data_IF_882669186215
#
_entry.id   IF_882669186215
#
_cell.length_a   1.000
_cell.length_b   1.000
_cell.length_c   1.000
_cell.angle_alpha   90.00
_cell.angle_beta   90.00
_cell.angle_gamma   90.00
#
_symmetry.space_group_name_H-M   'P 1'
#
loop_
_entity.id
_entity.type
_entity.pdbx_description
1 polymer ?
#
# COMPACT_ATOMS: atom_id res chain seq x y z
N UNK A 1 -1.60 37.13 -64.22
CA UNK A 1 -1.10 35.63 -63.89
C UNK A 1 -0.36 35.97 -62.19
N UNK A 2 -1.09 35.64 -61.26
CA UNK A 2 -0.53 34.13 -60.86
C UNK A 2 0.80 33.85 -60.45
N UNK A 3 1.00 33.50 -59.34
CA UNK A 3 0.85 32.62 -57.77
C UNK A 3 1.30 33.45 -56.75
N UNK A 4 1.09 33.72 -55.74
CA UNK A 4 0.83 33.18 -54.33
C UNK A 4 1.41 32.10 -53.70
N UNK A 5 1.87 32.68 -52.41
CA UNK A 5 2.84 32.35 -50.83
C UNK A 5 3.58 30.81 -51.22
N UNK A 6 4.70 30.90 -50.33
CA UNK A 6 4.97 30.25 -48.63
C UNK A 6 5.78 30.15 -48.33
N UNK A 7 5.69 31.03 -47.15
CA UNK A 7 7.17 31.17 -46.06
C UNK A 7 6.86 30.26 -45.58
N UNK A 8 8.13 28.97 -45.39
CA UNK A 8 8.44 27.99 -44.49
C UNK A 8 9.53 28.85 -43.52
N UNK A 9 9.06 28.92 -42.40
CA UNK A 9 9.90 28.96 -41.08
C UNK A 9 10.59 27.64 -40.28
N UNK A 10 12.03 26.99 -40.90
CA UNK A 10 12.40 26.04 -40.46
C UNK A 10 12.92 26.54 -39.00
N UNK A 11 12.07 25.85 -37.99
CA UNK A 11 12.32 26.10 -36.63
C UNK A 11 13.30 24.79 -36.22
N UNK A 12 14.48 24.57 -36.31
CA UNK A 12 15.16 23.71 -36.12
C UNK A 12 15.21 23.47 -34.05
N UNK A 13 14.09 22.37 -33.67
CA UNK A 13 14.26 21.99 -32.04
C UNK A 13 15.58 21.33 -32.35
N UNK A 14 16.06 21.79 -30.97
CA UNK A 14 16.99 21.08 -30.49
C UNK A 14 16.41 19.92 -29.87
N UNK A 15 16.89 18.72 -30.26
CA UNK A 15 16.77 16.66 -29.59
C UNK A 15 17.78 17.05 -28.77
N UNK A 16 17.00 17.56 -27.40
CA UNK A 16 17.70 16.92 -26.30
C UNK A 16 17.88 15.68 -25.91
N UNK A 17 18.88 15.32 -25.61
CA UNK A 17 19.61 14.22 -25.19
C UNK A 17 19.24 14.02 -23.36
N UNK A 18 17.76 13.07 -23.65
CA UNK A 18 17.73 13.14 -22.25
C UNK A 18 18.73 11.96 -21.93
N UNK A 19 18.09 11.55 -20.35
CA UNK A 19 19.55 10.62 -19.72
C UNK A 19 19.16 9.03 -20.07
N UNK A 20 19.88 8.31 -21.13
CA UNK A 20 19.72 7.26 -21.08
C UNK A 20 19.56 6.30 -19.96
N UNK A 21 18.31 6.05 -19.64
CA UNK A 21 18.03 4.78 -18.55
C UNK A 21 18.42 3.50 -18.72
N UNK A 22 19.44 2.97 -17.72
CA UNK A 22 20.00 1.89 -17.89
C UNK A 22 19.58 0.73 -18.21
N UNK A 23 19.89 0.09 -19.23
CA UNK A 23 19.11 -1.15 -19.55
C UNK A 23 18.09 -1.83 -18.11
N UNK A 24 16.53 -2.55 -18.60
CA UNK A 24 16.38 -2.71 -17.20
C UNK A 24 17.18 -4.23 -16.69
N UNK A 25 17.52 -4.70 -17.68
CA UNK A 25 18.24 -6.21 -17.24
C UNK A 25 19.45 -5.73 -16.26
N UNK A 26 20.25 -4.57 -16.73
CA UNK A 26 21.32 -4.02 -15.95
C UNK A 26 20.76 -3.89 -14.51
N UNK A 27 20.09 -2.73 -14.76
CA UNK A 27 19.33 -2.45 -13.40
C UNK A 27 19.04 -3.68 -11.95
N UNK A 28 18.44 -5.07 -12.62
CA UNK A 28 17.48 -5.92 -12.02
C UNK A 28 18.83 -6.52 -11.10
N UNK A 29 20.06 -7.13 -11.79
CA UNK A 29 21.45 -7.54 -11.62
C UNK A 29 22.12 -6.62 -10.23
N UNK A 30 22.14 -5.08 -11.10
CA UNK A 30 22.72 -4.57 -9.87
C UNK A 30 21.85 -4.10 -8.59
N UNK A 31 20.05 -4.63 -9.11
CA UNK A 31 19.22 -3.85 -7.33
C UNK A 31 20.09 -5.88 -6.60
N UNK A 32 19.64 -6.72 -7.47
CA UNK A 32 20.09 -7.54 -6.73
C UNK A 32 21.32 -7.67 -5.53
N UNK A 33 22.52 -7.05 -6.02
CA UNK A 33 23.77 -7.02 -5.41
C UNK A 33 23.08 -6.18 -4.20
N UNK A 34 22.29 -4.97 -4.05
CA UNK A 34 21.98 -4.02 -3.18
C UNK A 34 21.44 -4.64 -2.18
N UNK A 35 20.10 -5.00 -2.88
CA UNK A 35 18.86 -5.80 -1.98
C UNK A 35 18.92 -6.36 -0.45
N UNK A 36 18.66 -5.40 0.79
CA UNK A 36 18.61 -5.90 1.85
C UNK A 36 17.28 -7.08 2.40
N UNK A 37 17.37 -8.47 2.22
CA UNK A 37 16.91 -9.25 3.02
C UNK A 37 16.79 -9.02 4.31
N UNK A 38 15.61 -8.76 4.86
CA UNK A 38 15.10 -8.83 6.96
C UNK A 38 13.98 -10.06 7.14
N UNK A 39 14.19 -9.89 8.22
CA UNK A 39 13.23 -10.90 8.96
C UNK A 39 12.15 -10.19 9.79
N UNK A 40 12.64 -8.39 9.68
CA UNK A 40 11.64 -7.97 10.46
C UNK A 40 10.85 -7.13 9.68
N UNK A 41 9.11 -6.79 10.00
CA UNK A 41 8.56 -5.99 9.37
C UNK A 41 8.53 -4.64 9.58
N UNK A 42 9.33 -4.25 10.94
CA UNK A 42 9.79 -3.11 11.70
C UNK A 42 10.80 -2.42 10.64
N UNK A 43 11.75 -3.50 10.15
CA UNK A 43 13.10 -3.05 9.71
C UNK A 43 12.76 -2.32 8.35
N UNK A 44 11.62 -3.85 7.40
CA UNK A 44 11.67 -3.80 6.19
C UNK A 44 10.56 -2.12 6.02
N UNK A 45 9.79 -1.77 6.60
CA UNK A 45 9.21 -0.86 6.88
C UNK A 45 9.97 0.24 7.08
N UNK A 46 11.10 0.39 7.49
CA UNK A 46 11.82 1.22 8.58
C UNK A 46 10.76 2.46 9.28
N UNK A 47 10.01 1.83 10.17
CA UNK A 47 9.22 2.12 11.30
C UNK A 47 10.57 3.19 12.00
N UNK A 48 9.54 4.47 12.42
CA UNK A 48 10.08 5.29 13.11
C UNK A 48 9.50 5.21 14.72
N UNK A 49 9.48 5.87 15.64
CA UNK A 49 9.23 5.55 17.09
C UNK A 49 7.95 5.66 16.88
N UNK A 50 7.47 6.15 16.28
CA UNK A 50 5.55 6.55 16.20
C UNK A 50 5.70 6.46 15.11
N UNK A 51 4.39 5.81 14.05
CA UNK A 51 3.88 6.22 13.09
C UNK A 51 1.96 5.92 13.23
N UNK A 52 1.74 6.54 12.00
CA UNK A 52 0.00 6.14 11.36
C UNK A 52 0.03 5.39 10.01
N UNK A 53 0.00 4.11 10.02
CA UNK A 53 0.34 3.51 9.27
C UNK A 53 -0.94 3.16 8.65
N UNK A 54 -1.06 3.72 7.19
CA UNK A 54 -2.68 3.38 6.00
C UNK A 54 -2.11 1.93 5.00
N UNK A 55 -3.11 0.86 5.12
CA UNK A 55 -2.65 -0.03 4.55
C UNK A 55 -3.67 -0.12 3.56
N UNK A 56 -3.43 -0.15 1.86
CA UNK A 56 -4.28 0.30 0.68
C UNK A 56 -4.19 -1.16 -0.41
N UNK A 57 -4.84 -1.12 -1.29
CA UNK A 57 -4.66 -2.31 -2.34
C UNK A 57 -5.54 -3.57 -1.75
N UNK A 58 -4.38 -4.47 -2.64
CA UNK A 58 -4.44 -6.36 -2.09
C UNK A 58 -3.80 -6.65 -1.63
N UNK A 59 -4.12 -8.49 -1.53
CA UNK A 59 -2.33 -9.30 -1.56
C UNK A 59 -2.60 -8.92 0.08
N UNK A 60 -3.40 -9.58 0.49
CA UNK A 60 -3.30 -9.56 2.28
C UNK A 60 -2.78 -8.45 3.53
N UNK A 61 -3.82 -7.37 3.15
CA UNK A 61 -3.47 -6.10 3.94
C UNK A 61 -3.79 -6.49 5.94
N UNK A 62 -4.68 -7.69 6.00
CA UNK A 62 -5.48 -7.90 7.08
C UNK A 62 -3.68 -8.44 7.67
N UNK A 63 -3.42 -9.59 6.94
CA UNK A 63 -2.58 -10.45 7.64
C UNK A 63 -1.27 -9.65 7.66
N UNK A 64 -1.22 -8.64 6.73
CA UNK A 64 0.07 -7.44 7.24
C UNK A 64 -0.02 -6.73 8.74
N UNK A 65 -1.21 -6.54 8.47
CA UNK A 65 -1.78 -5.25 9.86
C UNK A 65 -1.67 -5.95 11.35
N UNK A 66 -2.11 -7.81 11.05
CA UNK A 66 -1.70 -8.27 12.31
C UNK A 66 -0.01 -8.93 12.15
N UNK A 67 0.37 -9.41 11.68
CA UNK A 67 1.73 -9.38 11.47
C UNK A 67 2.71 -8.38 12.25
N UNK A 68 2.44 -7.30 11.99
CA UNK A 68 2.97 -5.60 11.90
C UNK A 68 2.84 -5.44 13.31
N UNK A 69 1.25 -5.47 13.86
CA UNK A 69 0.71 -5.27 15.56
C UNK A 69 1.63 -6.23 16.37
N UNK A 70 1.61 -7.23 16.23
CA UNK A 70 2.00 -8.78 17.13
C UNK A 70 4.00 -8.21 17.16
N UNK A 71 4.78 -7.90 16.30
CA UNK A 71 5.82 -7.84 16.12
C UNK A 71 6.11 -6.19 16.97
N UNK A 72 5.28 -5.46 16.85
CA UNK A 72 5.18 -4.17 17.46
C UNK A 72 5.04 -4.27 18.88
N UNK A 73 3.91 -5.06 19.36
CA UNK A 73 3.75 -5.38 20.44
C UNK A 73 4.99 -6.22 21.42
N UNK A 74 5.52 -6.81 20.79
CA UNK A 74 6.86 -7.75 21.32
C UNK A 74 7.55 -6.84 21.40
N UNK A 75 7.92 -5.95 20.41
CA UNK A 75 8.80 -5.01 20.83
C UNK A 75 8.58 -3.88 21.99
N UNK A 76 7.34 -4.11 22.62
CA UNK A 76 6.95 -3.13 23.91
C UNK A 76 6.09 -2.00 23.41
N UNK A 77 5.68 -2.12 21.97
CA UNK A 77 5.33 -0.86 21.60
C UNK A 77 3.25 -1.20 22.00
N UNK A 78 3.09 0.66 22.32
CA UNK A 78 1.72 0.74 22.00
C UNK A 78 1.03 0.32 20.86
N UNK A 79 0.12 -0.13 20.69
CA UNK A 79 -0.56 -0.33 19.38
C UNK A 79 -1.94 -0.75 18.63
N UNK A 80 -2.35 0.12 17.75
CA UNK A 80 -4.18 0.02 17.78
C UNK A 80 -4.08 -0.44 16.36
N UNK A 81 -4.75 -1.27 16.50
CA UNK A 81 -5.12 -1.60 14.56
C UNK A 81 -6.49 -1.34 14.51
N UNK A 82 -6.89 -1.02 13.23
CA UNK A 82 -8.53 -0.71 13.04
C UNK A 82 -8.77 -1.06 11.38
N UNK A 83 -9.70 -0.41 10.84
CA UNK A 83 -9.86 -0.23 9.53
C UNK A 83 -11.17 0.84 9.13
N UNK A 84 -10.90 1.49 8.55
CA UNK A 84 -11.96 2.50 8.01
C UNK A 84 -13.22 2.29 6.95
N UNK A 85 -13.44 0.78 6.65
CA UNK A 85 -13.87 0.07 5.98
C UNK A 85 -14.62 -1.00 7.37
N UNK A 86 -15.43 -1.81 6.16
CA UNK A 86 -16.24 -3.29 7.12
C UNK A 86 -14.93 -4.27 7.24
N UNK A 87 -14.31 -5.01 8.00
CA UNK A 87 -13.57 -6.32 8.37
C UNK A 87 -14.52 -7.35 9.06
N UNK A 88 -14.46 -8.59 9.52
CA UNK A 88 -15.31 -9.48 9.97
C UNK A 88 -14.48 -9.84 10.98
N UNK A 89 -15.91 -9.96 11.92
CA UNK A 89 -15.97 -10.09 13.63
C UNK A 89 -14.48 -11.19 13.37
N UNK A 90 -14.45 -12.18 12.90
CA UNK A 90 -13.45 -13.24 12.86
C UNK A 90 -11.73 -12.93 13.05
N UNK A 91 -12.14 -12.06 12.10
CA UNK A 91 -10.54 -11.28 11.41
C UNK A 91 -10.18 -10.29 12.90
N UNK A 92 -11.22 -9.61 13.28
CA UNK A 92 -10.70 -8.58 14.53
C UNK A 92 -10.64 -9.47 16.33
N UNK A 93 -11.15 -10.54 16.07
CA UNK A 93 -11.01 -11.59 17.40
C UNK A 93 -8.82 -12.10 17.26
N UNK A 94 -9.15 -11.95 15.86
CA UNK A 94 -7.13 -12.62 15.86
C UNK A 94 -6.46 -11.70 17.10
N UNK A 95 -6.78 -9.88 17.59
CA UNK A 95 -6.86 -9.46 18.60
C UNK A 95 -7.38 -9.80 19.72
N UNK A 96 -6.59 -10.14 20.45
CA UNK A 96 -6.76 -10.34 22.38
C UNK A 96 -8.04 -9.70 22.81
N UNK A 97 -8.06 -8.53 22.31
CA UNK A 97 -9.12 -7.28 23.14
C UNK A 97 -9.78 -6.94 21.74
N UNK A 98 -10.73 -6.81 21.24
CA UNK A 98 -11.35 -5.21 20.24
C UNK A 98 -12.38 -4.69 21.40
N UNK A 99 -11.51 -3.30 21.08
CA UNK A 99 -12.69 -1.99 21.55
C UNK A 99 -13.50 -1.64 20.46
N UNK A 100 -14.98 -1.00 20.97
CA UNK A 100 -15.73 -0.48 20.08
C UNK A 100 -15.98 0.74 20.82
N UNK A 101 -15.79 1.88 19.56
CA UNK A 101 -16.01 2.82 20.03
C UNK A 101 -17.43 3.81 18.85
N UNK A 102 -18.26 3.75 19.47
CA UNK A 102 -19.68 3.86 18.56
C UNK A 102 -19.41 5.23 18.41
N UNK A 103 -19.22 6.00 19.11
CA UNK A 103 -18.73 7.74 18.50
C UNK A 103 -17.60 8.34 18.91
N UNK A 104 -17.25 8.84 18.17
CA UNK A 104 -15.98 9.63 18.05
C UNK A 104 -14.96 9.95 19.76
N UNK A 105 -16.24 10.92 20.25
CA UNK A 105 -15.63 11.08 21.91
C UNK A 105 -15.56 10.18 22.88
N UNK A 106 -15.68 9.04 22.69
CA UNK A 106 -15.86 8.09 23.54
C UNK A 106 -14.59 7.75 23.79
N UNK A 107 -13.26 7.56 22.95
CA UNK A 107 -12.00 7.57 22.91
C UNK A 107 -11.45 7.79 24.00
N UNK A 108 -11.57 8.62 24.84
CA UNK A 108 -11.24 9.13 26.05
C UNK A 108 -11.39 8.38 27.48
N UNK A 109 -12.33 7.77 27.19
CA UNK A 109 -12.82 6.95 28.10
C UNK A 109 -12.30 5.37 27.82
N UNK A 110 -12.80 4.90 26.64
CA UNK A 110 -12.15 3.71 25.98
C UNK A 110 -10.59 3.42 26.12
N UNK A 111 -10.40 3.94 26.02
CA UNK A 111 -8.23 3.77 25.81
C UNK A 111 -8.00 3.72 27.04
N UNK A 112 -8.63 3.74 28.28
CA UNK A 112 -7.96 3.23 29.77
C UNK A 112 -7.73 1.61 30.02
N UNK A 113 -9.40 1.09 28.72
CA UNK A 113 -9.08 -0.20 28.83
C UNK A 113 -8.11 -1.00 27.79
N UNK A 114 -8.15 -0.41 26.73
CA UNK A 114 -6.97 -0.47 26.07
C UNK A 114 -6.15 -1.25 26.16
N UNK A 115 -5.65 -0.30 27.17
CA UNK A 115 -3.72 -0.03 27.16
C UNK A 115 -3.31 -0.91 28.40
N UNK A 116 -4.17 -1.43 29.29
CA UNK A 116 -3.75 -1.42 30.95
C UNK A 116 -3.01 -2.87 30.96
N UNK A 117 -3.43 -3.95 30.37
CA UNK A 117 -2.15 -5.08 29.56
C UNK A 117 -1.96 -5.54 29.08
N UNK A 118 -2.24 -5.34 27.71
CA UNK A 118 -2.25 -5.97 26.60
C UNK A 118 -1.10 -5.21 25.42
N UNK A 119 -0.80 -3.74 25.65
CA UNK A 119 -0.48 -2.91 25.30
C UNK A 119 -0.87 -3.11 23.08
N UNK A 120 -1.75 -3.93 23.10
CA UNK A 120 -2.73 -3.82 21.73
C UNK A 120 -3.56 -4.17 21.67
N UNK A 121 -4.52 -3.42 20.69
CA UNK A 121 -6.21 -3.59 20.49
C UNK A 121 -6.69 -3.47 19.15
N UNK A 122 -7.97 -4.13 18.65
CA UNK A 122 -8.49 -3.54 17.49
C UNK A 122 -9.59 -2.58 17.99
N UNK A 123 -9.46 -1.80 17.30
CA UNK A 123 -11.00 -0.56 17.32
C UNK A 123 -11.57 -0.76 16.38
N UNK A 124 -12.57 -1.01 16.64
CA UNK A 124 -13.90 -0.84 15.74
C UNK A 124 -15.05 0.41 16.21
N UNK A 125 -16.08 0.40 15.45
CA UNK A 125 -17.20 1.12 15.82
C UNK A 125 -18.35 0.65 16.39
N UNK A 126 -18.85 -0.75 15.96
CA UNK A 126 -19.71 -1.71 15.85
C UNK A 126 -19.69 -2.92 15.78
N UNK A 127 -20.17 -3.96 15.83
CA UNK A 127 -20.54 -5.22 15.33
C UNK A 127 -21.50 -4.77 14.55
N UNK A 128 -21.78 -5.40 13.11
CA UNK A 128 -23.18 -5.46 12.19
C UNK A 128 -23.80 -6.68 12.70
N UNK A 129 -24.82 -7.25 12.14
CA UNK A 129 -25.65 -8.44 12.28
C UNK A 129 -25.04 -9.37 11.36
N UNK A 130 -24.35 -9.27 10.66
CA UNK A 130 -23.55 -9.55 9.58
C UNK A 130 -21.99 -10.24 10.07
N UNK A 131 -22.00 -10.32 11.58
CA UNK A 131 -20.89 -10.85 12.29
C UNK A 131 -19.97 -10.25 11.58
N UNK A 132 -19.69 -9.24 11.15
CA UNK A 132 -18.67 -7.50 11.22
C UNK A 132 -18.69 -6.42 11.90
N UNK A 133 -17.35 -6.46 11.94
CA UNK A 133 -16.80 -5.04 13.05
C UNK A 133 -16.95 -3.79 11.68
N UNK A 134 -18.17 -2.87 11.98
CA UNK A 134 -17.98 -1.43 11.10
C UNK A 134 -16.49 -1.03 11.37
N UNK A 135 -15.71 0.08 10.60
CA UNK A 135 -14.69 0.45 10.58
C UNK A 135 -14.70 1.62 11.20
N UNK A 136 -14.04 2.41 11.97
CA UNK A 136 -14.27 3.78 12.47
C UNK A 136 -13.93 4.89 11.10
N UNK A 137 -14.42 5.80 11.70
CA UNK A 137 -13.99 7.22 11.45
C UNK A 137 -12.65 7.79 10.91
N UNK A 138 -12.41 8.42 9.52
CA UNK A 138 -11.19 9.21 9.30
C UNK A 138 -10.56 9.74 10.86
N UNK A 139 -11.86 10.55 10.95
CA UNK A 139 -11.15 11.84 12.36
C UNK A 139 -11.11 11.29 13.58
N UNK A 140 -11.81 9.50 13.94
CA UNK A 140 -11.33 8.82 15.07
C UNK A 140 -10.33 8.66 15.01
N UNK A 141 -9.63 7.68 13.82
CA UNK A 141 -8.37 7.69 13.50
C UNK A 141 -7.38 9.01 13.57
N UNK A 142 -7.58 9.99 13.37
CA UNK A 142 -6.61 11.10 13.71
C UNK A 142 -7.06 11.30 15.21
N UNK A 143 -7.99 11.57 15.83
CA UNK A 143 -7.91 11.33 17.46
C UNK A 143 -7.42 10.63 17.90
N UNK A 144 -7.53 9.02 17.56
CA UNK A 144 -6.79 8.23 18.28
C UNK A 144 -4.86 7.92 18.00
N UNK A 145 -4.66 8.61 16.95
CA UNK A 145 -2.96 8.74 16.60
C UNK A 145 -2.51 10.09 16.88
N UNK A 146 -3.47 10.93 17.44
CA UNK A 146 -2.93 12.34 18.25
C UNK A 146 -3.05 11.72 19.86
N UNK A 147 -3.36 10.92 20.74
CA UNK A 147 -3.23 10.42 21.61
C UNK A 147 -1.75 10.02 22.17
N UNK A 148 -1.01 10.77 22.86
CA UNK A 148 0.32 10.31 23.61
C UNK A 148 0.77 9.08 23.77
N UNK A 149 -0.52 8.22 24.06
CA UNK A 149 -0.52 6.72 24.48
C UNK A 149 -0.49 5.80 23.21
N UNK A 150 -0.68 6.17 22.07
CA UNK A 150 -0.64 5.69 21.07
C UNK A 150 0.92 5.91 20.22
N UNK A 151 1.32 4.55 20.30
CA UNK A 151 3.05 4.56 19.40
C UNK A 151 2.86 3.80 18.01
N UNK A 152 1.76 3.12 17.98
CA UNK A 152 1.36 2.90 16.27
C UNK A 152 -0.22 2.69 16.57
N UNK A 153 -0.18 3.56 14.75
CA UNK A 153 -2.21 3.36 14.45
C UNK A 153 -2.01 2.22 12.89
N UNK A 154 -2.17 1.24 13.04
CA UNK A 154 -2.06 0.45 11.74
C UNK A 154 -3.63 0.34 11.43
N UNK A 155 -3.88 0.54 10.23
CA UNK A 155 -5.28 0.48 9.86
C UNK A 155 -5.66 0.07 8.09
N UNK A 156 -6.85 -0.77 8.03
CA UNK A 156 -6.94 -0.88 6.37
C UNK A 156 -7.88 -0.04 5.86
N UNK A 157 -7.12 1.06 5.06
CA UNK A 157 -8.30 2.22 4.23
C UNK A 157 -8.91 2.20 3.05
N UNK A 158 -9.03 0.55 2.64
CA UNK A 158 -9.75 0.01 2.09
C UNK A 158 -10.17 -1.12 1.69
N UNK A 159 -11.28 -1.80 1.45
CA UNK A 159 -11.46 -3.25 1.26
C UNK A 159 -10.81 -4.10 -0.21
N UNK A 160 -10.46 -5.07 -0.24
CA UNK A 160 -10.30 -6.17 -1.32
C UNK A 160 -11.03 -7.26 -1.15
N UNK A 161 -11.53 -7.29 -0.65
CA UNK A 161 -12.28 -8.99 -0.71
C UNK A 161 -11.49 -10.28 -0.50
N UNK A 162 -10.22 -9.85 -0.01
CA UNK A 162 -9.00 -10.98 -0.59
C UNK A 162 -8.39 -11.02 -1.88
N UNK A 163 -8.94 -10.19 -2.60
CA UNK A 163 -7.95 -10.18 -3.99
C UNK A 163 -6.42 -10.14 -3.80
N UNK A 164 -5.76 -10.64 -5.08
CA UNK A 164 -4.60 -9.86 -4.88
C UNK A 164 -3.74 -8.24 -5.60
N UNK A 165 -5.22 -8.20 -5.96
CA UNK A 165 -5.01 -6.77 -6.85
C UNK A 165 -6.37 -6.17 -6.81
N UNK A 166 -5.90 -4.58 -6.56
CA UNK A 166 -7.37 -3.83 -6.57
C UNK A 166 -7.07 -2.34 -7.11
N UNK A 167 -7.80 -1.49 -7.97
CA UNK A 167 -7.50 -0.41 -8.24
C UNK A 167 -8.90 0.72 -6.95
N UNK A 168 -8.85 1.80 -6.13
CA UNK A 168 -9.95 2.18 -5.93
C UNK A 168 -10.86 2.67 -6.42
N UNK A 169 -12.36 2.55 -5.38
CA UNK A 169 -13.21 3.70 -6.25
C UNK A 169 -13.14 4.80 -5.88
N UNK A 170 -14.32 5.46 -6.37
CA UNK A 170 -14.34 7.08 -6.19
C UNK A 170 -14.12 7.44 -4.57
N UNK A 171 -14.73 6.73 -3.94
CA UNK A 171 -14.58 7.09 -2.25
C UNK A 171 -13.70 6.37 -1.71
N UNK A 172 -13.08 5.85 -2.03
CA UNK A 172 -11.73 5.26 -1.58
C UNK A 172 -10.39 5.40 -2.17
N UNK A 173 -9.39 5.17 -1.46
CA UNK A 173 -9.05 5.13 0.00
C UNK A 173 -9.43 6.12 0.85
N UNK A 174 -9.79 5.80 2.14
CA UNK A 174 -10.47 6.39 3.47
C UNK A 174 -9.05 6.66 3.93
N UNK A 175 -8.26 7.75 4.02
CA UNK A 175 -6.87 7.58 4.42
C UNK A 175 -6.80 9.10 5.45
N UNK A 176 -6.90 8.81 6.67
CA UNK A 176 -6.81 10.09 7.34
C UNK A 176 -6.11 11.21 7.65
N UNK A 177 -5.90 11.85 8.05
CA UNK A 177 -5.13 13.23 7.57
C UNK A 177 -3.19 12.65 8.19
N UNK A 178 -3.74 12.28 9.48
CA UNK A 178 -2.47 12.00 10.58
C UNK A 178 -1.86 10.93 10.22
N UNK A 179 -1.87 10.28 8.85
CA UNK A 179 -1.51 9.03 8.18
C UNK A 179 0.11 9.73 7.82
N UNK A 180 1.10 8.69 8.65
CA UNK A 180 2.78 9.25 8.21
C UNK A 180 3.10 8.61 7.45
N UNK A 181 2.38 7.04 7.47
CA UNK A 181 2.69 6.39 5.98
C UNK A 181 1.80 5.71 5.58
N UNK A 182 1.72 5.67 4.04
CA UNK A 182 0.90 4.71 3.29
C UNK A 182 1.49 3.61 2.54
N UNK A 183 1.04 2.23 2.92
CA UNK A 183 1.15 1.41 2.25
C UNK A 183 0.64 0.73 1.25
N UNK A 184 0.95 0.69 -0.01
CA UNK A 184 0.19 0.01 -0.69
C UNK A 184 0.97 -1.28 -1.28
N UNK A 185 -0.53 -2.19 -1.24
CA UNK A 185 -0.15 -3.47 -1.38
C UNK A 185 -0.85 -4.21 -2.63
N UNK A 186 -0.09 -5.39 -3.02
CA UNK A 186 -0.42 -6.39 -4.15
C UNK A 186 0.04 -7.60 -3.62
N UNK A 187 -0.35 -8.48 -4.26
CA UNK A 187 -0.27 -9.96 -4.32
C UNK A 187 0.76 -10.38 -5.97
N UNK A 188 1.85 -10.88 -5.33
CA UNK A 188 2.58 -11.21 -6.47
C UNK A 188 2.06 -12.50 -7.44
N UNK A 189 1.31 -13.23 -6.95
CA UNK A 189 0.39 -13.82 -7.61
C UNK A 189 -0.33 -13.37 -8.93
N UNK A 190 -0.44 -11.84 -8.97
CA UNK A 190 -1.33 -11.04 -9.81
C UNK A 190 -0.35 -10.56 -10.97
N UNK A 191 1.23 -10.94 -10.55
CA UNK A 191 2.01 -10.60 -11.66
C UNK A 191 2.17 -11.64 -12.99
N UNK A 192 1.75 -11.03 -13.95
CA UNK A 192 1.69 -11.96 -15.63
C UNK A 192 0.23 -12.88 -15.19
N UNK A 193 -0.73 -12.58 -14.55
CA UNK A 193 -1.89 -13.40 -14.30
C UNK A 193 -2.92 -12.45 -15.23
N UNK A 194 -4.14 -12.79 -15.70
CA UNK A 194 -5.10 -12.55 -16.48
C UNK A 194 -5.93 -11.79 -15.73
N UNK A 195 -6.39 -10.32 -15.67
CA UNK A 195 -7.09 -9.53 -15.35
C UNK A 195 -8.51 -10.39 -15.45
N UNK A 196 -9.56 -10.58 -14.55
CA UNK A 196 -10.58 -11.22 -13.94
C UNK A 196 -11.00 -11.00 -12.17
N UNK A 197 -12.10 -11.34 -11.98
CA UNK A 197 -12.05 -11.44 -10.96
C UNK A 197 -12.10 -12.32 -9.63
N UNK A 198 -11.02 -13.15 -10.44
CA UNK A 198 -10.63 -14.20 -9.37
C UNK A 198 -8.86 -13.11 -9.14
N UNK A 199 -8.57 -12.22 -9.97
CA UNK A 199 -7.16 -11.71 -9.97
C UNK A 199 -7.29 -10.40 -8.75
N UNK A 200 -8.05 -9.83 -9.52
CA UNK A 200 -9.06 -8.02 -9.14
C UNK A 200 -10.07 -7.98 -8.67
N UNK A 201 -9.96 -6.89 -7.63
CA UNK A 201 -11.21 -6.74 -7.18
C UNK A 201 -11.92 -5.48 -7.07
N UNK A 202 -13.24 -5.28 -7.98
CA UNK A 202 -13.55 -4.18 -9.32
C UNK A 202 -12.92 -4.28 -10.24
N UNK A 203 -13.15 -5.27 -10.90
CA UNK A 203 -12.13 -4.67 -12.15
C UNK A 203 -12.45 -3.86 -13.37
N UNK A 204 -13.47 -3.49 -13.17
CA UNK A 204 -13.50 -2.02 -14.30
C UNK A 204 -12.93 -1.05 -13.43
N UNK A 205 -12.66 -0.68 -12.08
CA UNK A 205 -11.59 0.59 -11.75
C UNK A 205 -9.96 0.16 -12.19
N UNK A 206 -9.86 -1.26 -12.21
CA UNK A 206 -8.13 -1.69 -12.75
C UNK A 206 -8.32 -1.39 -14.61
N UNK A 207 -9.59 -1.79 -15.22
CA UNK A 207 -9.21 -1.31 -16.57
C UNK A 207 -9.64 -0.04 -17.20
N UNK A 208 -10.00 1.18 -16.18
CA UNK A 208 -9.82 2.61 -15.84
C UNK A 208 -8.64 2.88 -15.98
N UNK A 209 -7.88 2.06 -15.07
CA UNK A 209 -6.45 2.98 -14.34
C UNK A 209 -5.63 2.47 -15.37
N UNK A 210 -5.55 0.61 -16.10
CA UNK A 210 -4.55 0.17 -17.08
C UNK A 210 -5.17 0.22 -18.09
N UNK A 211 -6.27 0.86 -18.74
CA UNK A 211 -6.18 0.20 -20.17
C UNK A 211 -6.64 -1.18 -20.87
N UNK A 212 -6.63 -2.18 -19.81
CA UNK A 212 -6.54 -2.88 -19.88
C UNK A 212 -8.28 -3.53 -20.49
N UNK A 213 -8.43 -4.78 -21.36
CA UNK A 213 -9.29 -5.57 -20.76
C UNK A 213 -9.54 -7.12 -20.25
N UNK A 214 -11.31 -7.51 -19.58
CA UNK A 214 -10.82 -8.62 -18.73
C UNK A 214 -10.22 -10.24 -19.84
N UNK A 215 -9.46 -10.56 -19.48
CA UNK A 215 -8.36 -11.61 -20.15
C UNK A 215 -7.16 -11.22 -20.27
N UNK A 216 -6.43 -9.86 -20.78
CA UNK A 216 -5.58 -9.68 -20.61
C UNK A 216 -4.47 -9.41 -19.58
N UNK A 217 -2.92 -9.55 -20.32
CA UNK A 217 -1.93 -10.44 -19.01
C UNK A 217 -1.89 -8.55 -18.08
N UNK A 218 -1.68 -8.66 -16.45
CA UNK A 218 -1.03 -8.07 -16.14
C UNK A 218 0.34 -7.68 -16.25
N UNK A 219 0.72 -7.18 -17.18
CA UNK A 219 2.05 -6.86 -17.38
C UNK A 219 3.14 -6.05 -16.34
N UNK A 220 4.16 -5.89 -15.89
CA UNK A 220 4.34 -4.91 -14.86
C UNK A 220 4.54 -3.66 -15.08
N UNK A 221 4.36 -2.98 -16.63
CA UNK A 221 3.71 -1.70 -16.58
C UNK A 221 2.23 -1.30 -17.02
N UNK A 222 1.52 -2.23 -16.41
CA UNK A 222 -0.24 -2.19 -16.40
C UNK A 222 0.06 -1.71 -14.88
N UNK A 223 0.13 -3.16 -13.86
CA UNK A 223 0.43 -2.67 -12.72
C UNK A 223 0.53 -1.60 -11.56
N UNK A 224 1.99 -0.76 -12.71
CA UNK A 224 2.60 0.17 -11.94
C UNK A 224 1.72 1.27 -12.64
N UNK A 225 0.71 1.49 -13.13
CA UNK A 225 -0.18 2.35 -13.17
C UNK A 225 -0.76 2.05 -12.71
N UNK A 226 -1.61 0.82 -11.99
CA UNK A 226 -2.07 0.60 -10.06
C UNK A 226 -1.85 1.23 -9.78
N UNK A 227 -0.53 1.55 -9.37
CA UNK A 227 0.37 1.94 -8.16
C UNK A 227 0.15 3.64 -8.51
N UNK A 228 0.30 3.98 -9.55
CA UNK A 228 0.99 5.87 -9.98
C UNK A 228 -0.15 6.33 -10.29
N UNK A 229 -0.87 5.84 -10.70
CA UNK A 229 -2.05 6.91 -11.59
C UNK A 229 -2.95 7.99 -10.42
N UNK A 230 -3.22 9.10 -11.09
CA UNK A 230 -3.64 10.01 -10.09
C UNK A 230 -4.95 9.14 -9.48
N UNK A 231 -5.14 8.42 -9.67
CA UNK A 231 -6.55 7.65 -9.04
C UNK A 231 -6.28 6.39 -8.75
N UNK A 232 -5.03 5.81 -8.54
CA UNK A 232 -4.53 4.80 -8.02
C UNK A 232 -4.23 4.80 -6.32
N UNK A 233 -3.45 3.43 -6.19
CA UNK A 233 -3.43 3.06 -4.97
C UNK A 233 -3.04 4.37 -3.79
N UNK A 234 -2.23 5.18 -4.64
CA UNK A 234 -1.73 6.22 -3.50
C UNK A 234 -2.47 7.03 -3.51
N UNK A 235 -3.88 7.42 -3.82
CA UNK A 235 -4.67 8.24 -4.08
C UNK A 235 -4.97 9.02 -2.64
N UNK A 236 -5.30 9.94 -1.76
CA UNK A 236 -5.54 10.63 -1.05
C UNK A 236 -4.34 10.77 0.23
N UNK A 237 -3.33 10.19 -0.11
CA UNK A 237 -2.24 9.64 0.61
C UNK A 237 -1.52 11.26 0.82
N UNK A 238 -1.28 11.89 2.25
CA UNK A 238 -1.10 12.83 2.89
C UNK A 238 0.47 13.42 2.19
N UNK A 239 0.65 14.99 1.95
CA UNK A 239 2.04 15.14 1.30
C UNK A 239 3.38 14.69 2.08
N UNK A 240 2.87 15.15 3.04
CA UNK A 240 3.88 14.74 4.32
C UNK A 240 4.04 12.80 4.75
N UNK A 241 3.26 12.27 3.96
CA UNK A 241 3.14 11.01 4.53
C UNK A 241 4.38 10.13 3.61
N UNK A 242 5.24 8.86 3.73
CA UNK A 242 5.85 8.35 3.36
C UNK A 242 5.31 7.30 2.27
N UNK A 243 5.61 6.82 1.18
CA UNK A 243 4.97 6.34 0.69
C UNK A 243 5.55 5.30 0.17
N UNK A 244 4.95 3.61 0.77
CA UNK A 244 5.82 2.22 0.41
C UNK A 244 4.79 1.47 -0.26
N UNK A 245 5.49 0.47 -1.45
CA UNK A 245 5.12 -0.40 -1.96
C UNK A 245 5.67 -2.22 -1.28
N UNK A 246 4.57 -2.84 -0.83
CA UNK A 246 4.37 -3.84 -0.87
C UNK A 246 4.25 -4.88 -1.30
N UNK A 247 4.78 -5.65 -1.95
CA UNK A 247 4.61 -6.72 -3.04
C UNK A 247 4.84 -8.10 -2.05
N UNK A 248 3.25 -8.26 -1.45
CA UNK A 248 3.65 -9.70 -0.77
C UNK A 248 2.93 -11.16 -1.77
N UNK A 249 3.61 -11.92 -0.82
CA UNK A 249 3.61 -13.16 -1.06
C UNK A 249 4.59 -13.43 -2.37
N UNK A 250 5.60 -13.65 -1.55
CA UNK A 250 6.78 -13.88 -2.31
C UNK A 250 7.37 -15.54 -2.50
N UNK A 251 6.54 -16.27 -1.56
CA UNK A 251 6.43 -17.56 -1.95
C UNK A 251 5.96 -18.08 -2.70
N UNK A 252 4.95 -17.19 -3.92
CA UNK A 252 3.94 -17.78 -5.11
C UNK A 252 4.97 -17.35 -6.37
N UNK A 253 6.13 -16.36 -6.29
CA UNK A 253 6.56 -16.23 -7.57
C UNK A 253 7.27 -16.90 -8.10
N UNK A 254 6.38 -16.83 -9.61
CA UNK A 254 6.58 -17.29 -11.14
C UNK A 254 7.86 -17.04 -11.60
N UNK A 255 7.70 -15.65 -12.07
CA UNK A 255 8.77 -15.09 -12.67
C UNK A 255 9.06 -13.50 -12.19
N UNK A 256 10.47 -13.90 -11.38
CA UNK A 256 11.25 -12.92 -10.74
C UNK A 256 11.25 -11.57 -11.36
N UNK A 257 11.99 -12.10 -12.85
CA UNK A 257 12.39 -11.00 -13.55
C UNK A 257 11.20 -9.83 -13.75
N UNK A 258 9.73 -10.19 -13.82
CA UNK A 258 8.80 -9.74 -13.79
C UNK A 258 8.71 -8.97 -12.61
N UNK A 259 8.71 -9.14 -11.51
CA UNK A 259 8.29 -8.62 -9.96
C UNK A 259 9.58 -7.35 -10.28
N UNK A 260 11.17 -7.89 -10.54
CA UNK A 260 12.20 -7.14 -10.75
C UNK A 260 11.84 -5.78 -11.67
N UNK A 261 11.27 -6.04 -12.97
CA UNK A 261 10.94 -5.18 -13.88
C UNK A 261 10.01 -4.10 -12.90
N UNK A 262 9.20 -4.08 -12.68
CA UNK A 262 7.91 -4.12 -11.84
C UNK A 262 8.44 -2.94 -10.73
N UNK A 263 9.02 -3.32 -9.73
CA UNK A 263 9.89 -3.07 -8.95
C UNK A 263 11.00 -2.01 -9.80
N UNK A 264 11.38 -1.74 -10.05
CA UNK A 264 12.45 -1.12 -11.62
C UNK A 264 11.46 0.53 -11.83
N UNK A 265 10.59 0.10 -12.48
CA UNK A 265 9.23 1.04 -12.76
C UNK A 265 8.74 2.02 -11.56
N UNK A 266 8.44 1.19 -10.17
CA UNK A 266 7.93 1.60 -9.26
C UNK A 266 9.09 2.72 -8.47
N UNK A 267 10.33 2.38 -8.83
CA UNK A 267 11.58 3.29 -7.67
C UNK A 267 11.71 4.49 -9.07
N UNK A 268 11.25 4.34 -10.38
CA UNK A 268 12.20 5.69 -11.24
C UNK A 268 11.59 7.07 -10.60
N UNK A 269 12.51 7.56 -10.98
CA UNK A 269 12.18 9.46 -10.51
C UNK A 269 11.15 9.81 -10.96
N UNK A 270 11.06 9.71 -12.01
CA UNK A 270 9.53 10.40 -13.15
C UNK A 270 8.13 9.80 -11.83
N UNK A 271 8.16 8.62 -10.84
CA UNK A 271 7.04 8.04 -10.41
C UNK A 271 6.50 8.80 -9.06
N UNK A 272 7.07 10.04 -9.11
CA UNK A 272 6.99 10.19 -7.58
C UNK A 272 7.41 9.46 -6.46
N UNK A 273 7.74 10.22 -5.41
CA UNK A 273 7.90 9.81 -4.26
C UNK A 273 7.60 8.58 -3.03
N UNK A 274 7.98 7.25 -3.71
CA UNK A 274 8.05 6.30 -3.75
C UNK A 274 9.08 5.76 -2.63
N UNK A 275 9.37 5.46 -1.42
CA UNK A 275 10.56 6.23 -0.26
C UNK A 275 10.99 3.88 -0.62
N UNK A 276 10.33 3.28 -0.76
CA UNK A 276 10.91 1.40 -1.09
C UNK A 276 9.74 0.83 -1.51
N UNK A 277 10.25 0.22 -2.10
CA UNK A 277 9.64 -1.28 -2.53
C UNK A 277 10.30 -2.40 -1.85
N UNK A 278 9.03 -3.19 -0.98
CA UNK A 278 9.28 -4.35 -0.19
C UNK A 278 8.48 -5.80 -1.13
N UNK A 279 9.69 -6.88 -1.34
CA UNK A 279 8.90 -7.81 -2.05
C UNK A 279 9.35 -8.63 -0.59
N UNK A 280 8.12 -9.42 -0.97
CA UNK A 280 8.43 -10.74 0.82
C UNK A 280 7.09 -10.98 0.57
N UNK A 281 7.01 -12.46 1.52
CA UNK A 281 6.20 -13.22 2.01
C UNK A 281 5.70 -12.88 3.75
N UNK A 282 4.92 -12.42 3.89
CA UNK A 282 4.38 -12.14 5.79
C UNK A 282 4.10 -13.47 6.11
N UNK A 283 3.57 -14.64 5.47
CA UNK A 283 3.67 -16.28 5.74
C UNK A 283 5.15 -16.50 6.18
N UNK A 284 6.29 -16.25 5.68
CA UNK A 284 7.71 -16.60 5.45
C UNK A 284 8.44 -15.93 6.67
N UNK A 285 8.28 -14.63 7.13
CA UNK A 285 8.46 -13.84 7.40
C UNK A 285 9.96 -13.17 7.07
N UNK A 286 10.05 -13.00 5.65
CA UNK A 286 11.18 -12.79 4.78
C UNK A 286 11.10 -11.68 3.89
N UNK A 287 11.62 -10.31 3.80
CA UNK A 287 11.19 -9.40 3.33
C UNK A 287 12.64 -8.61 2.69
N UNK A 288 12.50 -8.71 1.11
CA UNK A 288 13.63 -7.78 0.41
C UNK A 288 13.37 -6.56 0.20
N UNK A 289 14.46 -5.75 0.85
CA UNK A 289 14.41 -4.29 0.47
C UNK A 289 14.80 -3.87 -0.69
N UNK A 290 13.86 -3.37 -1.79
CA UNK A 290 14.31 -2.75 -2.86
C UNK A 290 14.22 -0.99 -2.50
N UNK A 291 15.87 -0.32 -2.60
CA UNK A 291 15.48 1.25 -2.39
C UNK A 291 16.25 1.70 -3.34
N UNK A 292 15.53 3.04 -3.91
CA UNK A 292 16.37 3.75 -5.36
C UNK A 292 18.19 4.03 -4.90
N UNK A 293 18.88 3.77 -5.53
CA UNK A 293 20.11 4.16 -5.56
C UNK A 293 20.25 5.66 -5.25
N UNK A 294 21.08 5.72 -3.90
CA UNK A 294 21.77 7.15 -4.04
C UNK A 294 22.39 7.77 -5.19
N UNK A 295 22.00 8.73 -5.76
CA UNK A 295 22.45 9.94 -6.68
C UNK A 295 23.65 10.33 -6.35
#
# INVERSE_FOLDING_TARGET
MVNRRHATSNGQLATGDGPRTMDGLKWAQQSRELAKTVKSLIEALALRPREHIALVGGGGKTTLMFALADELRRNGKRVFASTTTKVWHREALEYEKVLLVEHDGDWKNKKAEGLSIERSAFVGKSILDTGKVEGISATLADEIFHDSTVDYLVLEADGSAGRPLKAPAEHEPVIPCSVTMVVAMMGLEAVNARLDEETAFRVEQVRTVTGLNPGDLLTPRALSRVFLHPVGLFKGTPESARRVVFLNKGDLIKEEEKVEELAGILLDEAAKKIDRVILGSVMDGVYRIIKKMAS
#
